data_IF_732305604343
#
_entry.id   IF_732305604343
#
_cell.length_a   1.000
_cell.length_b   1.000
_cell.length_c   1.000
_cell.angle_alpha   90.00
_cell.angle_beta   90.00
_cell.angle_gamma   90.00
#
_symmetry.space_group_name_H-M   'P 1'
#
loop_
_entity.id
_entity.type
_entity.pdbx_description
1 polymer ?
#
# COMPACT_ATOMS: atom_id res chain seq x y z
N UNK A 1 12.61 21.43 5.59
CA UNK A 1 13.57 20.97 5.44
C UNK A 1 14.59 22.36 4.60
N UNK A 2 15.59 22.64 5.28
CA UNK A 2 16.08 23.79 4.00
C UNK A 2 17.63 23.47 3.63
N UNK A 3 17.44 23.50 2.72
CA UNK A 3 19.40 23.59 2.31
C UNK A 3 20.00 24.88 2.11
N UNK A 4 21.16 25.16 2.40
CA UNK A 4 21.95 25.91 2.14
C UNK A 4 22.67 26.15 0.84
N UNK A 5 22.58 27.06 0.06
CA UNK A 5 22.98 26.68 -1.01
C UNK A 5 24.71 27.96 -1.11
N UNK A 6 25.34 27.41 -1.39
CA UNK A 6 26.95 28.21 -1.39
C UNK A 6 27.58 27.87 -2.63
N UNK A 7 28.11 29.56 -3.34
CA UNK A 7 28.90 29.00 -5.08
C UNK A 7 28.09 28.72 -5.84
N UNK A 8 26.61 28.40 -5.73
CA UNK A 8 25.80 27.95 -6.78
C UNK A 8 25.39 26.39 -6.52
N UNK A 9 25.92 25.56 -5.38
CA UNK A 9 25.53 24.41 -5.19
C UNK A 9 25.16 23.98 -3.66
N UNK A 10 24.45 22.56 -3.41
CA UNK A 10 24.05 22.43 -2.31
C UNK A 10 25.34 22.13 -1.60
N UNK A 11 25.40 23.09 -0.12
CA UNK A 11 26.41 22.66 0.39
C UNK A 11 26.05 21.83 1.60
N UNK A 12 24.92 21.86 2.16
CA UNK A 12 24.68 21.19 3.65
C UNK A 12 22.86 21.38 3.41
N UNK A 13 22.05 20.03 3.78
CA UNK A 13 20.65 19.88 4.63
C UNK A 13 20.69 20.04 5.74
N UNK A 14 19.32 20.99 6.47
CA UNK A 14 18.86 21.39 7.79
C UNK A 14 17.75 20.77 7.80
N UNK A 15 17.65 19.62 8.39
CA UNK A 15 16.59 18.71 8.93
C UNK A 15 16.22 19.23 9.66
N UNK A 16 16.71 19.44 11.02
CA UNK A 16 16.30 20.17 12.26
C UNK A 16 17.16 21.14 12.23
N UNK A 17 16.45 22.18 13.27
CA UNK A 17 17.39 23.47 13.65
C UNK A 17 18.53 23.24 14.23
N UNK A 18 19.48 23.99 13.55
CA UNK A 18 21.06 23.22 14.27
C UNK A 18 21.99 24.54 14.20
N UNK A 19 22.94 24.63 15.25
CA UNK A 19 23.51 25.93 14.65
C UNK A 19 25.15 25.67 14.01
N UNK A 20 25.42 26.35 12.79
CA UNK A 20 26.19 26.23 11.99
C UNK A 20 27.12 27.68 12.12
N UNK A 21 28.36 27.48 11.11
CA UNK A 21 29.29 28.36 10.29
C UNK A 21 29.10 28.69 9.33
N UNK A 22 28.54 29.77 8.47
CA UNK A 22 28.39 29.98 7.51
C UNK A 22 30.20 29.53 6.84
N UNK A 23 29.88 28.67 5.48
CA UNK A 23 31.24 27.86 4.80
C UNK A 23 31.92 29.86 4.04
N UNK A 24 31.40 30.35 3.91
CA UNK A 24 32.40 31.97 2.47
C UNK A 24 32.23 32.86 3.70
N UNK A 25 31.15 33.06 4.57
CA UNK A 25 31.20 34.16 5.20
C UNK A 25 31.59 34.41 7.08
N UNK A 26 32.23 32.80 7.02
CA UNK A 26 32.44 32.58 8.69
C UNK A 26 31.43 33.17 9.93
N UNK A 27 30.46 33.94 9.46
CA UNK A 27 29.41 33.62 10.25
C UNK A 27 29.23 32.70 10.60
N UNK A 28 28.95 33.09 12.71
CA UNK A 28 28.02 31.55 13.16
C UNK A 28 26.60 32.19 13.56
N UNK A 29 25.89 31.40 13.51
CA UNK A 29 24.29 31.29 13.46
C UNK A 29 23.93 30.16 14.65
N UNK A 30 23.39 31.04 15.51
CA UNK A 30 23.04 29.95 16.94
C UNK A 30 21.53 29.24 16.30
N UNK A 31 21.32 27.70 17.00
CA UNK A 31 20.34 26.85 16.81
C UNK A 31 19.14 27.31 16.17
N UNK A 32 18.76 28.18 17.28
CA UNK A 32 16.99 28.90 17.01
C UNK A 32 17.20 29.75 15.76
N UNK A 33 18.14 29.67 14.93
CA UNK A 33 18.50 30.47 13.61
C UNK A 33 17.43 30.53 12.72
N UNK A 34 17.24 28.98 12.33
CA UNK A 34 16.62 28.85 11.14
C UNK A 34 15.00 28.81 11.92
N UNK A 35 14.64 28.80 13.14
CA UNK A 35 13.33 28.70 13.76
C UNK A 35 12.97 30.07 13.61
N UNK A 36 13.46 31.20 13.89
CA UNK A 36 13.32 32.92 14.25
C UNK A 36 13.36 33.46 13.27
N UNK A 37 13.81 33.48 12.17
CA UNK A 37 14.30 33.89 11.37
C UNK A 37 13.14 34.26 9.99
N UNK A 38 13.01 35.00 9.63
CA UNK A 38 11.99 35.16 8.54
C UNK A 38 12.42 34.44 7.20
N UNK A 39 11.83 34.33 6.02
CA UNK A 39 11.99 33.68 4.80
C UNK A 39 12.89 34.44 4.32
N UNK A 40 13.19 35.78 4.20
CA UNK A 40 13.89 36.70 3.39
C UNK A 40 15.36 36.87 3.93
N UNK A 41 15.54 36.86 5.65
CA UNK A 41 16.43 36.65 6.18
C UNK A 41 17.68 34.95 5.67
N UNK A 42 16.40 34.13 5.61
CA UNK A 42 17.28 32.99 5.50
C UNK A 42 17.53 33.35 3.94
N UNK A 43 16.86 33.33 3.01
CA UNK A 43 17.23 33.47 1.47
C UNK A 43 18.28 34.65 1.16
N UNK A 44 18.72 35.36 2.10
CA UNK A 44 20.03 36.29 2.26
C UNK A 44 20.89 35.47 2.67
N UNK A 45 20.91 34.63 3.09
CA UNK A 45 22.11 33.62 3.87
C UNK A 45 22.17 32.83 2.83
N UNK A 46 21.48 32.27 1.32
CA UNK A 46 21.44 31.28 0.90
C UNK A 46 21.07 30.08 1.51
N UNK A 47 19.59 29.99 2.12
CA UNK A 47 18.91 29.01 2.86
C UNK A 47 17.54 28.95 1.33
N UNK A 48 17.39 28.05 0.67
CA UNK A 48 16.34 27.49 0.44
C UNK A 48 15.68 26.33 0.66
N UNK A 49 14.19 26.82 1.07
CA UNK A 49 13.05 25.45 1.41
C UNK A 49 13.46 24.27 0.42
N UNK A 50 13.75 22.89 0.69
CA UNK A 50 13.47 22.07 -0.32
C UNK A 50 12.13 21.62 0.07
N UNK A 51 11.52 21.60 -1.61
CA UNK A 51 9.77 21.30 -1.89
C UNK A 51 10.28 19.77 -2.16
N UNK A 52 9.23 19.05 -2.35
CA UNK A 52 8.93 17.74 -2.74
C UNK A 52 8.19 18.14 -4.08
N UNK A 53 8.02 16.89 -5.07
CA UNK A 53 7.36 16.75 -6.66
C UNK A 53 6.81 15.39 -6.46
N UNK A 54 5.91 15.40 -7.14
CA UNK A 54 5.35 13.83 -7.56
C UNK A 54 4.71 13.29 -6.03
N UNK A 55 4.19 11.93 -6.04
CA UNK A 55 3.11 11.39 -5.00
C UNK A 55 4.25 9.88 -4.81
N UNK A 56 4.45 8.91 -3.58
CA UNK A 56 4.06 7.80 -3.65
C UNK A 56 3.34 6.57 -4.00
N UNK A 57 3.09 5.73 -4.44
CA UNK A 57 2.31 4.78 -4.92
C UNK A 57 2.36 3.68 -3.36
N UNK A 58 1.52 3.03 -3.42
CA UNK A 58 1.09 1.90 -1.97
C UNK A 58 2.38 1.19 -2.19
N UNK A 59 3.35 0.97 -1.03
CA UNK A 59 4.72 0.62 -1.27
C UNK A 59 4.17 -1.38 -1.46
N UNK A 60 2.95 -1.84 -0.92
CA UNK A 60 2.87 -3.32 -1.74
C UNK A 60 3.18 -3.63 -2.98
N UNK A 61 2.59 -2.73 -3.65
CA UNK A 61 2.92 -2.91 -5.49
C UNK A 61 3.89 -2.30 -5.97
N UNK A 62 4.58 -0.91 -4.94
CA UNK A 62 5.65 -0.32 -6.11
C UNK A 62 6.58 0.11 -5.03
N UNK A 63 7.97 -0.24 -5.83
CA UNK A 63 9.22 0.26 -4.82
C UNK A 63 9.03 2.28 -5.12
N UNK A 64 9.02 2.54 -3.73
CA UNK A 64 9.20 3.94 -3.42
C UNK A 64 10.24 4.71 -3.82
N UNK A 65 10.82 5.70 -4.76
CA UNK A 65 11.94 6.26 -4.47
C UNK A 65 12.23 7.71 -4.54
N UNK A 66 12.75 8.39 -3.64
CA UNK A 66 12.82 10.02 -3.79
C UNK A 66 14.31 10.39 -4.87
N UNK A 67 14.44 11.30 -5.84
CA UNK A 67 15.55 11.42 -6.30
C UNK A 67 16.51 12.55 -5.16
N UNK A 68 17.76 12.25 -5.91
CA UNK A 68 18.85 13.34 -5.06
C UNK A 68 18.23 14.81 -5.47
N UNK A 69 18.22 15.45 -4.23
CA UNK A 69 17.74 16.64 -4.48
C UNK A 69 18.60 17.52 -5.39
N UNK A 70 17.95 18.71 -6.33
CA UNK A 70 18.27 19.01 -7.19
C UNK A 70 18.19 20.51 -6.95
N UNK A 71 19.22 21.64 -7.35
CA UNK A 71 18.98 22.96 -6.79
C UNK A 71 18.92 23.21 -8.55
N UNK A 72 17.78 24.35 -8.62
CA UNK A 72 17.61 25.19 -10.10
C UNK A 72 17.90 26.38 -9.71
N UNK A 73 19.03 26.60 -10.28
CA UNK A 73 19.77 28.14 -9.59
C UNK A 73 18.90 29.34 -10.76
N UNK A 74 18.41 29.06 -11.94
CA UNK A 74 17.21 29.96 -12.28
C UNK A 74 15.79 30.12 -11.79
N UNK A 75 15.37 29.26 -11.07
CA UNK A 75 13.67 29.59 -10.32
C UNK A 75 14.17 29.33 -8.71
N UNK A 76 15.37 29.38 -8.07
CA UNK A 76 15.85 29.69 -7.08
C UNK A 76 15.19 28.46 -5.92
N UNK A 77 15.44 27.11 -6.48
CA UNK A 77 14.32 26.19 -5.37
C UNK A 77 15.59 24.91 -5.94
N UNK A 78 14.98 24.46 -4.63
CA UNK A 78 15.49 22.90 -4.19
C UNK A 78 14.65 21.83 -4.36
N UNK A 79 14.84 20.82 -5.36
CA UNK A 79 13.53 19.74 -5.03
C UNK A 79 13.79 18.51 -5.53
N UNK A 80 13.38 17.69 -4.44
CA UNK A 80 13.42 16.26 -4.32
C UNK A 80 12.03 15.61 -5.55
N UNK A 81 12.37 14.85 -6.36
CA UNK A 81 11.45 14.50 -6.83
C UNK A 81 10.95 12.97 -5.92
N UNK A 82 9.71 12.87 -5.89
CA UNK A 82 9.08 11.46 -5.67
C UNK A 82 8.50 10.64 -6.63
N UNK A 83 9.44 9.07 -6.61
CA UNK A 83 8.36 8.01 -7.57
C UNK A 83 8.56 7.20 -7.49
N UNK A 84 7.51 6.36 -8.42
CA UNK A 84 7.30 4.86 -7.89
C UNK A 84 7.45 3.80 -9.07
N UNK A 85 8.12 2.66 -9.06
CA UNK A 85 8.20 1.73 -10.23
C UNK A 85 7.58 1.00 -9.40
N UNK A 86 6.56 -0.09 -10.45
CA UNK A 86 5.48 -0.90 -10.24
C UNK A 86 7.09 -2.48 -9.77
N UNK A 87 6.51 -3.05 -8.75
CA UNK A 87 6.75 -4.31 -9.00
C UNK A 87 7.21 -5.54 -9.57
N UNK A 88 7.73 -6.04 -9.52
CA UNK A 88 7.58 -7.38 -10.48
C UNK A 88 6.21 -8.03 -10.88
N UNK A 89 5.13 -8.10 -12.15
CA UNK A 89 4.06 -8.38 -11.58
C UNK A 89 3.77 -9.85 -12.07
N UNK A 90 5.06 -10.54 -12.40
CA UNK A 90 4.49 -12.10 -12.44
C UNK A 90 4.56 -12.41 -10.65
N UNK A 91 5.93 -11.88 -9.86
CA UNK A 91 6.26 -12.44 -8.16
C UNK A 91 4.76 -11.58 -7.75
N UNK A 92 4.44 -10.81 -8.15
CA UNK A 92 3.02 -9.98 -6.98
C UNK A 92 1.73 -11.10 -7.46
N UNK A 93 1.70 -11.46 -8.53
CA UNK A 93 0.63 -12.15 -8.94
C UNK A 93 0.68 -13.76 -7.92
N UNK A 94 1.94 -14.12 -7.80
CA UNK A 94 2.36 -15.30 -7.08
C UNK A 94 1.71 -15.25 -5.62
N UNK A 95 2.85 -13.81 -4.99
CA UNK A 95 2.33 -13.70 -3.50
C UNK A 95 0.93 -13.66 -3.79
N UNK A 96 0.08 -12.78 -4.09
CA UNK A 96 -1.72 -12.89 -4.06
C UNK A 96 -1.96 -13.71 -4.23
N UNK A 97 -1.63 -14.55 -5.16
CA UNK A 97 -2.87 -16.24 -5.27
C UNK A 97 -2.27 -16.90 -3.52
N UNK A 98 -1.32 -16.65 -3.69
CA UNK A 98 -0.93 -17.27 -2.25
C UNK A 98 -1.50 -17.53 -1.28
N UNK A 99 -1.50 -15.73 -1.05
CA UNK A 99 -2.47 -14.39 0.22
C UNK A 99 -3.93 -15.19 0.35
N UNK A 100 -4.32 -15.55 -1.10
CA UNK A 100 -5.36 -15.99 -1.35
C UNK A 100 -6.19 -17.19 -0.77
N UNK A 101 -5.10 -17.70 -1.11
CA UNK A 101 -5.10 -19.22 -0.75
C UNK A 101 -5.16 -19.80 0.51
N UNK A 102 -4.33 -18.88 1.08
CA UNK A 102 -3.99 -19.54 2.65
C UNK A 102 -5.31 -18.46 3.04
N UNK A 103 -5.72 -17.73 2.64
CA UNK A 103 -7.13 -16.87 3.49
C UNK A 103 -8.25 -17.76 3.21
N UNK A 104 -8.46 -18.36 2.05
CA UNK A 104 -9.50 -19.23 2.04
C UNK A 104 -9.58 -20.98 2.91
N UNK A 105 -7.86 -21.08 2.36
CA UNK A 105 -7.66 -22.50 3.58
C UNK A 105 -8.20 -22.03 5.16
N UNK A 106 -7.69 -20.76 5.30
CA UNK A 106 -8.08 -20.33 6.99
C UNK A 106 -9.63 -20.33 7.48
N UNK A 107 -10.20 -19.88 6.40
CA UNK A 107 -11.27 -19.70 6.23
C UNK A 107 -12.57 -20.82 6.44
N UNK A 108 -12.17 -22.17 5.88
CA UNK A 108 -12.62 -23.52 5.79
C UNK A 108 -12.12 -24.45 6.80
N UNK A 109 -10.50 -23.90 7.74
CA UNK A 109 -10.27 -25.11 8.48
C UNK A 109 -10.92 -25.38 9.69
N UNK A 110 -11.33 -24.24 10.25
CA UNK A 110 -12.76 -24.28 11.41
C UNK A 110 -13.86 -25.78 10.84
N UNK A 111 -14.19 -25.95 9.80
CA UNK A 111 -15.20 -26.65 9.42
C UNK A 111 -14.47 -27.95 8.79
N UNK A 112 -13.26 -28.29 8.95
CA UNK A 112 -12.68 -29.93 8.52
C UNK A 112 -13.05 -31.10 9.27
N UNK A 113 -13.26 -30.53 10.66
CA UNK A 113 -13.50 -31.58 11.71
C UNK A 113 -15.39 -32.20 10.95
N UNK A 114 -16.06 -31.87 10.12
CA UNK A 114 -17.11 -32.05 9.93
C UNK A 114 -16.91 -33.02 8.47
N UNK A 115 -16.19 -32.89 7.63
CA UNK A 115 -15.61 -33.84 6.76
C UNK A 115 -14.87 -35.05 7.93
N UNK A 116 -13.95 -35.03 8.47
CA UNK A 116 -13.51 -36.19 9.15
C UNK A 116 -14.26 -36.88 9.97
N UNK A 117 -15.20 -36.14 10.25
CA UNK A 117 -16.69 -36.91 10.92
C UNK A 117 -17.56 -37.74 10.12
N UNK A 118 -17.62 -37.13 8.86
CA UNK A 118 -18.47 -38.01 7.50
C UNK A 118 -17.83 -39.22 7.49
N UNK A 119 -16.36 -39.11 7.39
CA UNK A 119 -15.66 -40.35 7.19
C UNK A 119 -15.68 -41.32 7.92
N UNK A 120 -15.29 -41.00 9.12
CA UNK A 120 -15.08 -41.72 10.75
C UNK A 120 -16.81 -42.50 11.02
N UNK A 121 -17.23 -42.06 10.98
CA UNK A 121 -18.86 -42.53 11.52
C UNK A 121 -20.11 -42.21 10.41
N UNK A 122 -20.27 -41.82 8.83
CA UNK A 122 -20.68 -41.22 8.02
C UNK A 122 -22.40 -40.56 8.52
N UNK A 123 -21.60 -39.44 9.75
CA UNK A 123 -22.91 -38.29 9.64
C UNK A 123 -22.76 -37.56 8.88
N UNK A 124 -23.86 -36.91 8.40
CA UNK A 124 -23.97 -36.34 7.08
C UNK A 124 -23.09 -34.71 7.45
N UNK A 125 -22.83 -33.86 6.53
CA UNK A 125 -22.61 -32.28 6.59
C UNK A 125 -23.36 -32.00 6.55
N UNK A 126 -23.38 -30.80 7.60
CA UNK A 126 -24.97 -29.62 7.20
C UNK A 126 -24.45 -28.91 6.20
N UNK A 127 -25.65 -28.97 5.57
CA UNK A 127 -26.07 -28.10 4.12
C UNK A 127 -25.35 -26.80 4.14
N UNK A 128 -25.63 -25.86 5.33
CA UNK A 128 -25.38 -24.67 5.40
C UNK A 128 -23.29 -25.07 5.40
N UNK A 129 -22.70 -26.03 6.16
CA UNK A 129 -21.20 -25.77 5.80
C UNK A 129 -20.56 -26.19 4.91
N UNK A 130 -21.39 -27.26 3.45
CA UNK A 130 -21.21 -27.39 2.53
C UNK A 130 -21.42 -26.37 1.20
N UNK A 131 -22.28 -25.69 1.77
CA UNK A 131 -22.57 -24.44 0.73
C UNK A 131 -21.36 -23.45 1.35
N UNK A 132 -21.09 -23.14 2.52
CA UNK A 132 -20.03 -22.23 3.15
C UNK A 132 -18.74 -22.47 2.44
N UNK A 133 -18.55 -23.91 2.49
CA UNK A 133 -16.79 -24.32 1.91
C UNK A 133 -17.00 -24.37 0.15
N UNK A 134 -17.92 -24.62 0.05
CA UNK A 134 -17.38 -24.21 -1.96
C UNK A 134 -18.12 -23.05 -2.49
N UNK A 135 -18.95 -21.65 -1.74
CA UNK A 135 -18.43 -20.32 -2.10
C UNK A 135 -16.97 -19.95 -1.31
N UNK A 136 -16.44 -20.37 -0.14
CA UNK A 136 -15.15 -19.89 0.34
C UNK A 136 -14.28 -20.30 -1.07
N UNK A 137 -14.20 -21.51 -1.72
CA UNK A 137 -13.26 -22.07 -2.81
C UNK A 137 -14.25 -21.39 -4.43
N UNK A 138 -15.06 -20.97 -4.65
CA UNK A 138 -15.19 -20.84 -5.85
C UNK A 138 -14.97 -19.03 -5.16
N UNK A 139 -14.80 -18.13 -4.26
CA UNK A 139 -14.68 -17.25 -4.28
C UNK A 139 -12.62 -17.16 -4.56
N UNK A 140 -12.41 -17.91 -4.04
CA UNK A 140 -11.18 -17.71 -4.03
C UNK A 140 -10.35 -18.42 -5.57
N UNK A 141 -11.05 -19.27 -6.28
CA UNK A 141 -10.88 -19.93 -7.37
C UNK A 141 -11.14 -18.25 -8.55
N UNK A 142 -11.88 -17.54 -8.36
CA UNK A 142 -12.24 -16.59 -9.42
C UNK A 142 -11.31 -15.58 -8.40
N UNK A 143 -10.75 -15.13 -7.79
CA UNK A 143 -9.71 -13.95 -7.53
C UNK A 143 -8.19 -14.86 -8.29
N UNK A 144 -8.44 -15.81 -7.60
CA UNK A 144 -6.66 -16.27 -8.52
C UNK A 144 -6.54 -16.09 -10.25
N UNK A 145 -7.86 -16.49 -10.79
CA UNK A 145 -8.41 -16.09 -12.20
C UNK A 145 -8.27 -14.89 -12.74
N UNK A 146 -9.07 -13.83 -11.60
CA UNK A 146 -8.71 -12.30 -11.98
C UNK A 146 -7.65 -11.90 -11.94
N UNK A 147 -6.53 -12.28 -10.68
CA UNK A 147 -5.05 -11.94 -10.72
C UNK A 147 -4.00 -12.53 -11.80
N UNK A 148 -4.67 -13.61 -12.43
CA UNK A 148 -4.07 -14.20 -12.96
C UNK A 148 -4.67 -13.59 -14.69
N UNK A 149 -5.19 -12.71 -14.84
CA UNK A 149 -6.04 -11.93 -16.44
C UNK A 149 -5.55 -10.73 -16.09
N UNK A 150 -4.84 -10.02 -14.64
CA UNK A 150 -4.71 -8.91 -15.05
C UNK A 150 -3.33 -8.42 -15.39
N UNK A 151 -3.87 -7.19 -16.19
CA UNK A 151 -2.30 -7.25 -17.13
C UNK A 151 -1.21 -5.71 -16.64
N UNK A 152 -1.73 -5.49 -15.65
CA UNK A 152 -0.19 -4.30 -14.41
C UNK A 152 -0.21 -4.72 -13.73
N UNK A 153 0.16 -4.20 -12.80
CA UNK A 153 0.70 -3.72 -11.09
C UNK A 153 -1.13 -3.33 -10.36
N UNK A 154 -1.57 -2.38 -11.49
CA UNK A 154 -2.77 -0.90 -10.25
C UNK A 154 -3.99 -2.30 -11.02
N UNK A 155 -4.01 -3.45 -12.16
CA UNK A 155 -5.33 -4.15 -12.09
C UNK A 155 -5.20 -5.29 -10.97
N UNK A 156 -4.12 -5.57 -10.47
CA UNK A 156 -3.92 -6.48 -9.59
C UNK A 156 -4.01 -5.53 -7.51
N UNK A 157 -3.76 -4.62 -8.05
CA UNK A 157 -4.43 -3.54 -6.67
C UNK A 157 -5.59 -3.89 -6.39
N UNK A 158 -6.47 -3.18 -7.36
CA UNK A 158 -7.46 -3.35 -7.21
C UNK A 158 -8.17 -4.71 -6.92
N UNK A 159 -7.95 -5.38 -7.67
CA UNK A 159 -8.63 -7.17 -7.47
C UNK A 159 -8.16 -7.53 -5.65
N UNK A 160 -7.37 -7.05 -5.12
CA UNK A 160 -7.05 -7.35 -4.04
C UNK A 160 -7.67 -6.31 -2.89
N UNK A 161 -8.08 -5.16 -3.02
CA UNK A 161 -8.65 -4.26 -1.93
C UNK A 161 -10.45 -4.52 -1.59
N UNK A 162 -10.27 -5.82 -3.06
CA UNK A 162 -12.16 -5.68 -3.08
C UNK A 162 -12.26 -7.22 -2.29
N UNK A 163 -11.12 -7.93 -2.01
CA UNK A 163 -11.10 -8.97 -1.96
C UNK A 163 -11.18 -9.18 0.14
N UNK A 164 -11.23 -8.18 0.69
CA UNK A 164 -11.45 -8.00 2.20
C UNK A 164 -12.52 -8.58 3.12
N UNK A 165 -12.90 -9.84 2.96
CA UNK A 165 -14.03 -10.23 3.25
C UNK A 165 -14.04 -11.78 3.60
N UNK A 166 -13.28 -12.33 4.04
CA UNK A 166 -13.33 -13.78 4.10
C UNK A 166 -14.53 -14.02 5.68
N UNK A 167 -15.14 -15.28 5.00
CA UNK A 167 -16.52 -15.65 5.72
C UNK A 167 -16.18 -16.02 6.99
N UNK A 168 -17.39 -15.59 8.16
CA UNK A 168 -17.66 -17.13 9.17
C UNK A 168 -18.60 -17.60 9.11
N UNK A 169 -18.29 -19.29 9.09
CA UNK A 169 -19.35 -19.81 8.81
C UNK A 169 -20.47 -19.62 9.76
N UNK A 170 -20.14 -18.77 10.91
CA UNK A 170 -21.38 -19.17 12.12
C UNK A 170 -22.48 -17.80 11.28
N UNK A 171 -22.03 -16.83 10.63
CA UNK A 171 -22.79 -15.62 9.93
C UNK A 171 -23.11 -15.64 8.52
N UNK A 172 -22.56 -16.95 8.12
CA UNK A 172 -22.79 -17.25 6.25
C UNK A 172 -24.57 -17.82 6.59
N UNK A 173 -24.91 -16.80 5.56
CA UNK A 173 -26.54 -17.24 4.90
C UNK A 173 -26.70 -17.56 3.71
N UNK A 174 -26.99 -18.81 3.85
CA UNK A 174 -27.16 -19.66 1.80
C UNK A 174 -28.69 -19.10 1.69
N UNK A 175 -28.33 -17.52 1.09
CA UNK A 175 -29.57 -17.33 -0.07
C UNK A 175 -29.36 -17.37 -1.38
N UNK A 176 -30.30 -17.57 -2.28
CA UNK A 176 -30.51 -18.53 -3.19
C UNK A 176 -29.87 -17.24 -4.41
N UNK A 177 -29.11 -15.97 -4.35
CA UNK A 177 -28.41 -14.96 -5.00
C UNK A 177 -26.80 -15.59 -4.68
N UNK A 178 -27.03 -16.14 -3.98
CA UNK A 178 -25.13 -16.57 -3.72
C UNK A 178 -24.36 -17.52 -4.79
N UNK A 179 -25.19 -18.05 -6.05
CA UNK A 179 -24.60 -18.80 -7.00
C UNK A 179 -23.88 -17.81 -8.26
N UNK A 180 -24.02 -16.18 -8.08
CA UNK A 180 -23.66 -15.31 -8.83
C UNK A 180 -22.37 -14.47 -8.35
N UNK A 181 -21.91 -14.42 -7.22
CA UNK A 181 -20.99 -13.46 -6.23
C UNK A 181 -19.89 -13.30 -7.26
N UNK A 182 -19.33 -13.63 -8.74
CA UNK A 182 -18.60 -12.78 -9.12
C UNK A 182 -19.17 -11.67 -10.01
N UNK A 183 -19.70 -10.52 -9.34
CA UNK A 183 -19.57 -9.68 -10.32
C UNK A 183 -18.50 -9.12 -10.92
N UNK A 184 -18.03 -9.38 -11.93
CA UNK A 184 -17.22 -8.91 -12.75
C UNK A 184 -16.45 -7.49 -12.59
N UNK A 185 -17.70 -6.77 -12.22
CA UNK A 185 -17.10 -5.14 -11.85
C UNK A 185 -16.79 -4.61 -10.68
N UNK A 186 -16.93 -5.84 -9.41
CA UNK A 186 -16.46 -5.57 -7.76
C UNK A 186 -16.55 -6.84 -7.56
N UNK A 187 -15.41 -7.11 -7.33
CA UNK A 187 -15.00 -8.58 -6.40
C UNK A 187 -15.42 -8.69 -4.97
N UNK A 188 -16.40 -7.48 -5.15
CA UNK A 188 -16.91 -7.31 -3.18
C UNK A 188 -18.02 -8.35 -3.22
N UNK A 189 -16.81 -9.23 -2.21
CA UNK A 189 -18.50 -9.90 -1.14
C UNK A 189 -18.67 -9.15 -0.28
N UNK A 190 -20.76 -9.08 -0.43
CA UNK A 190 -21.03 -7.85 0.67
C UNK A 190 -21.22 -9.18 1.89
N UNK A 191 -20.75 -8.52 2.92
CA UNK A 191 -20.99 -8.91 4.31
C UNK A 191 -22.49 -7.77 4.13
N UNK A 192 -23.30 -8.92 4.43
CA UNK A 192 -25.19 -8.44 5.03
C UNK A 192 -24.26 -7.98 6.27
N UNK A 193 -24.42 -6.38 6.61
CA UNK A 193 -24.20 -6.09 7.70
C UNK A 193 -25.40 -6.14 8.56
N UNK A 194 -25.37 -6.96 9.74
CA UNK A 194 -26.60 -6.59 10.98
C UNK A 194 -26.74 -5.12 11.02
N UNK A 195 -27.92 -4.25 10.74
CA UNK A 195 -27.77 -2.91 11.49
C UNK A 195 -28.43 -3.81 12.76
#
# INVERSE_FOLDING_TARGET
MWALIVDGSINRFFKVPTAFKHPTTGIQYPRNWLTLSSDSEKTSVGFIEVTYTGSHKDGEYYTNIESAPVYDASKGTVVITKSSTAKDLASLKSSKKESASNNAYSSILPTDWYVVRKSENSTAIPAKITAFRTAVRLVCNSLCTAIDDASDVDAVAALHDNATGLYDPDNFTVDGSQTSVVNTTSNTITKNGHG
#
